data_IF_978010913905
#
_entry.id   IF_978010913905
#
_cell.length_a   1.000
_cell.length_b   1.000
_cell.length_c   1.000
_cell.angle_alpha   90.00
_cell.angle_beta   90.00
_cell.angle_gamma   90.00
#
_symmetry.space_group_name_H-M   'P 1'
#
loop_
_entity.id
_entity.type
_entity.pdbx_description
1 polymer ?
#
# COMPACT_ATOMS: atom_id res chain seq x y z
N UNK A 1 -12.49 -2.57 22.83
CA UNK A 1 -11.64 -3.19 21.59
C UNK A 1 -11.29 -2.57 20.61
N UNK A 2 -10.05 -2.03 19.96
CA UNK A 2 -10.19 -1.13 18.77
C UNK A 2 -10.77 -2.10 17.23
N UNK A 3 -11.81 -1.74 16.34
CA UNK A 3 -11.77 -2.41 15.15
C UNK A 3 -10.78 -2.31 14.77
N UNK A 4 -9.55 -3.24 13.86
CA UNK A 4 -8.61 -3.52 13.06
C UNK A 4 -9.11 -2.62 11.59
N UNK A 5 -8.94 -1.36 10.93
CA UNK A 5 -9.06 -1.17 10.05
C UNK A 5 -8.65 -1.83 9.00
N UNK A 6 -9.58 -2.57 7.87
CA UNK A 6 -8.99 -2.81 6.71
C UNK A 6 -9.48 -2.47 5.22
N UNK A 7 -9.10 -2.67 4.50
CA UNK A 7 -9.51 -2.38 3.10
C UNK A 7 -8.20 -2.43 1.99
N UNK A 8 -8.85 -2.40 0.56
CA UNK A 8 -8.61 -2.33 -0.56
C UNK A 8 -7.94 -1.44 -1.85
N UNK A 9 -7.41 -1.90 -2.40
CA UNK A 9 -7.47 -0.91 -3.45
C UNK A 9 -6.88 -1.40 -4.64
N UNK A 10 -7.91 -1.95 -5.24
CA UNK A 10 -7.76 -2.33 -6.77
C UNK A 10 -6.81 -4.17 -5.85
N UNK A 11 -5.62 -4.35 -6.35
CA UNK A 11 -5.05 -5.73 -5.69
C UNK A 11 -3.99 -5.20 -4.47
N UNK A 12 -3.92 -4.77 -4.07
CA UNK A 12 -3.22 -3.78 -2.84
C UNK A 12 -4.51 -4.65 -1.78
N UNK A 13 -4.12 -4.73 -0.36
CA UNK A 13 -4.88 -4.83 0.32
C UNK A 13 -4.06 -4.38 1.82
N UNK A 14 -4.81 -3.95 2.75
CA UNK A 14 -4.06 -3.41 4.02
C UNK A 14 -4.64 -3.85 5.11
N UNK A 15 -4.05 -3.89 6.23
CA UNK A 15 -5.02 -4.17 7.44
C UNK A 15 -4.04 -3.43 8.77
N UNK A 16 -5.01 -3.04 9.37
CA UNK A 16 -3.99 -2.14 10.71
C UNK A 16 -3.58 -3.44 11.78
N UNK A 17 -2.14 -3.30 12.20
CA UNK A 17 -1.64 -4.02 13.23
C UNK A 17 -1.11 -3.06 14.21
N UNK A 18 -1.03 -3.82 15.20
CA UNK A 18 -0.76 -3.04 16.42
C UNK A 18 0.70 -2.58 16.57
N UNK A 19 1.67 -2.84 16.27
CA UNK A 19 3.04 -2.35 16.05
C UNK A 19 3.85 -3.03 15.22
N UNK A 20 4.96 -2.21 14.62
CA UNK A 20 6.16 -2.50 14.02
C UNK A 20 6.41 -3.93 13.99
N UNK A 21 6.58 -4.80 13.28
CA UNK A 21 7.17 -6.41 13.98
C UNK A 21 8.93 -5.92 14.03
N UNK A 22 9.48 -6.85 15.05
CA UNK A 22 10.49 -6.74 15.28
C UNK A 22 11.24 -7.33 14.27
N UNK A 23 12.32 -6.96 13.84
CA UNK A 23 13.38 -6.98 12.75
C UNK A 23 12.76 -6.09 11.32
N UNK A 24 11.97 -5.83 10.98
CA UNK A 24 11.32 -4.53 10.10
C UNK A 24 12.56 -3.92 9.75
N UNK A 25 13.16 -3.73 8.54
CA UNK A 25 13.72 -2.30 8.54
C UNK A 25 13.27 -1.66 7.71
N UNK A 26 13.84 0.18 8.27
CA UNK A 26 12.94 1.37 7.84
C UNK A 26 13.94 1.21 6.14
N UNK A 27 12.98 1.53 5.05
CA UNK A 27 13.00 1.88 3.69
C UNK A 27 12.53 2.83 3.22
N UNK A 28 12.99 3.69 2.42
CA UNK A 28 12.72 4.88 1.73
C UNK A 28 11.01 4.30 1.35
N UNK A 29 10.62 5.59 0.94
CA UNK A 29 9.28 5.54 0.44
C UNK A 29 9.13 5.04 -1.46
N UNK A 30 8.16 3.92 -1.52
CA UNK A 30 8.30 3.61 -2.90
C UNK A 30 6.47 3.09 -3.06
N UNK A 31 6.43 2.57 -4.43
CA UNK A 31 5.19 2.58 -4.67
C UNK A 31 4.58 1.02 -3.72
N UNK A 32 3.88 1.14 -3.42
CA UNK A 32 3.47 -0.43 -2.74
C UNK A 32 3.27 -1.40 -3.70
N UNK A 33 2.80 -0.90 -5.00
CA UNK A 33 2.37 -2.10 -6.08
C UNK A 33 2.59 -1.18 -7.27
N UNK A 34 3.07 -2.12 -8.51
CA UNK A 34 2.89 -1.50 -10.00
C UNK A 34 1.06 -1.72 -9.84
N UNK A 35 0.65 -0.96 -10.88
CA UNK A 35 -0.90 -1.39 -11.39
C UNK A 35 -0.62 -2.15 -12.56
N UNK A 36 -1.51 -2.80 -13.12
CA UNK A 36 -1.78 -4.21 -13.22
C UNK A 36 -1.83 -3.02 -14.95
N UNK A 37 -1.84 -2.12 -15.11
CA UNK A 37 -1.51 -1.06 -16.30
C UNK A 37 -0.30 -0.67 -16.44
N UNK A 38 0.01 -0.62 -17.56
CA UNK A 38 1.78 0.29 -17.72
C UNK A 38 1.41 1.75 -17.02
N UNK A 39 2.29 2.23 -16.59
CA UNK A 39 2.38 3.78 -15.80
C UNK A 39 1.52 4.19 -14.66
N UNK A 40 0.53 3.01 -14.51
CA UNK A 40 0.22 2.90 -13.24
C UNK A 40 0.36 2.36 -11.77
N UNK A 41 0.29 2.93 -10.69
CA UNK A 41 0.83 2.79 -9.15
C UNK A 41 -0.01 2.87 -8.47
N UNK A 42 0.14 1.88 -6.95
CA UNK A 42 -0.23 2.36 -5.92
C UNK A 42 1.04 2.70 -4.97
N UNK A 43 0.33 4.18 -4.74
CA UNK A 43 1.57 4.56 -3.46
C UNK A 43 0.82 5.30 -2.41
N UNK A 44 1.60 5.00 -1.79
CA UNK A 44 0.92 6.15 0.06
C UNK A 44 1.88 6.57 0.22
N UNK A 45 1.26 7.93 0.28
CA UNK A 45 1.62 9.14 0.55
C UNK A 45 0.92 9.89 1.88
N UNK A 46 2.01 11.02 2.69
CA UNK A 46 1.30 11.85 3.18
C UNK A 46 2.70 11.58 5.00
N UNK A 47 2.01 11.26 6.08
CA UNK A 47 2.91 11.09 7.12
C UNK A 47 2.87 10.02 7.18
N UNK A 48 4.22 9.23 6.09
CA UNK A 48 4.31 7.74 6.74
C UNK A 48 5.84 7.41 6.69
N UNK A 49 5.89 6.40 7.65
CA UNK A 49 7.79 5.57 7.18
C UNK A 49 6.91 4.37 7.36
N UNK A 50 7.92 3.89 6.22
CA UNK A 50 7.73 2.54 5.51
C UNK A 50 8.88 1.59 5.92
N UNK A 51 8.60 0.18 6.15
CA UNK A 51 9.69 -0.81 6.77
C UNK A 51 9.39 -2.42 5.70
N UNK A 52 9.91 -2.51 6.07
CA UNK A 52 9.92 -3.89 4.81
C UNK A 52 10.46 -5.12 5.97
N UNK A 53 9.74 -6.44 5.93
CA UNK A 53 10.16 -7.60 6.78
C UNK A 53 9.49 -8.60 5.69
N UNK A 54 10.60 -9.81 5.64
CA UNK A 54 10.37 -10.97 5.28
C UNK A 54 9.26 -10.59 3.57
N UNK A 55 9.50 -9.36 3.18
CA UNK A 55 8.86 -9.31 1.74
C UNK A 55 7.32 -8.60 1.33
N UNK A 56 7.07 -8.09 3.19
CA UNK A 56 5.98 -7.68 3.45
C UNK A 56 6.30 -6.00 3.66
N UNK A 57 5.33 -5.33 3.16
CA UNK A 57 5.65 -3.80 3.36
C UNK A 57 4.74 -3.47 4.46
N UNK A 58 5.54 -2.85 5.43
CA UNK A 58 4.94 -2.30 7.00
C UNK A 58 4.79 -0.98 6.98
N UNK A 59 3.78 0.00 7.06
CA UNK A 59 3.99 2.10 6.93
C UNK A 59 3.12 2.04 8.56
N UNK A 60 4.06 2.72 9.05
CA UNK A 60 3.59 3.51 10.30
C UNK A 60 3.51 5.01 9.64
N UNK A 61 1.86 4.81 10.02
CA UNK A 61 1.18 6.36 9.79
C UNK A 61 1.19 7.34 10.93
N UNK A 62 2.01 8.51 10.39
CA UNK A 62 1.65 9.89 11.86
C UNK A 62 0.73 10.38 12.09
N UNK A 63 0.82 11.21 12.55
CA UNK A 63 -0.55 12.02 13.62
C UNK A 63 -1.17 12.61 12.05
N UNK A 64 -0.92 13.11 11.07
CA UNK A 64 -1.12 14.16 10.00
C UNK A 64 -1.81 12.97 8.79
N UNK A 65 -1.65 11.27 8.79
CA UNK A 65 -2.17 10.55 8.16
C UNK A 65 -2.21 10.61 7.42
N UNK A 66 -1.66 9.38 5.85
CA UNK A 66 -1.71 9.39 5.03
C UNK A 66 -2.92 8.80 4.11
N UNK A 67 -2.64 8.82 2.86
CA UNK A 67 -3.73 8.53 1.77
C UNK A 67 -2.90 7.41 0.71
N UNK A 68 -3.60 6.24 0.84
CA UNK A 68 -3.46 5.45 -0.37
C UNK A 68 -4.37 5.25 -1.93
N UNK A 69 -3.06 6.14 -2.87
CA UNK A 69 -3.51 6.25 -4.09
C UNK A 69 -3.35 5.68 -5.13
N UNK A 70 -4.01 5.18 -5.74
CA UNK A 70 -3.99 4.56 -7.20
C UNK A 70 -3.60 5.65 -8.38
N UNK A 71 -2.61 6.12 -9.41
CA UNK A 71 -2.12 7.42 -9.51
C UNK A 71 -1.01 6.67 -10.96
N UNK A 72 -1.14 8.03 -11.95
CA UNK A 72 0.01 7.62 -13.40
C UNK A 72 1.16 8.07 -13.04
N UNK A 73 1.89 7.08 -13.12
CA UNK A 73 3.27 7.23 -12.77
C UNK A 73 3.81 8.59 -13.30
N UNK A 74 3.47 9.80 -14.56
CA UNK A 74 3.75 10.75 -15.04
C UNK A 74 3.00 12.02 -14.31
N UNK A 75 2.01 11.32 -13.25
CA UNK A 75 1.58 12.37 -12.23
C UNK A 75 2.24 11.98 -11.29
N UNK A 76 3.55 11.82 -10.67
CA UNK A 76 3.64 11.49 -9.84
C UNK A 76 5.02 11.91 -9.51
N UNK A 77 5.49 12.56 -8.44
CA UNK A 77 7.02 13.11 -8.54
C UNK A 77 7.71 12.89 -6.83
N UNK A 78 8.78 13.04 -6.54
CA UNK A 78 9.09 12.98 -5.61
C UNK A 78 8.49 14.10 -4.52
N UNK A 79 7.86 15.23 -4.73
CA UNK A 79 7.13 16.29 -3.69
C UNK A 79 6.06 15.46 -3.68
N UNK A 80 5.30 14.41 -4.02
CA UNK A 80 4.10 13.88 -3.87
C UNK A 80 4.27 13.10 -2.45
N UNK A 81 5.60 12.72 -2.15
CA UNK A 81 5.35 11.61 -1.14
C UNK A 81 5.17 11.95 0.43
N UNK A 82 5.25 13.39 0.30
CA UNK A 82 5.05 13.81 1.56
C UNK A 82 3.67 14.79 1.84
N UNK A 83 2.54 14.77 0.59
CA UNK A 83 1.12 15.47 0.43
C UNK A 83 -0.01 13.96 1.01
N UNK A 84 -0.80 14.76 1.48
CA UNK A 84 -2.13 14.19 1.85
C UNK A 84 -3.10 14.44 0.89
N UNK A 85 -2.82 15.06 -0.02
CA UNK A 85 -3.60 15.75 -0.86
C UNK A 85 -4.01 14.58 -1.56
N UNK A 86 -5.55 14.53 -2.17
CA UNK A 86 -5.58 13.11 -3.77
C UNK A 86 -4.96 13.76 -4.59
N UNK A 87 -4.08 12.79 -5.22
CA UNK A 87 -3.85 13.07 -6.06
C UNK A 87 -4.67 12.58 -7.77
N UNK A 88 -4.08 12.83 -9.18
CA UNK A 88 -5.05 12.67 -10.16
C UNK A 88 -5.18 11.00 -10.19
N UNK A 89 -6.30 10.57 -9.71
CA UNK A 89 -6.44 8.76 -9.65
C UNK A 89 -6.54 8.40 -11.21
N UNK A 90 -5.91 7.03 -11.35
CA UNK A 90 -6.39 5.96 -12.06
C UNK A 90 -7.56 5.17 -12.24
N UNK A 91 -7.81 4.15 -11.50
CA UNK A 91 -8.89 3.43 -11.98
C UNK A 91 -9.58 3.48 -10.01
N UNK A 92 -8.93 3.29 -9.10
CA UNK A 92 -9.28 3.01 -7.77
C UNK A 92 -9.69 4.73 -7.09
N UNK A 93 -10.35 4.73 -6.12
CA UNK A 93 -10.47 5.42 -5.33
C UNK A 93 -9.65 5.30 -4.17
N UNK A 94 -9.10 6.83 -4.15
CA UNK A 94 -8.12 6.76 -2.96
C UNK A 94 -8.50 6.52 -1.19
N UNK A 95 -7.95 6.13 -0.51
CA UNK A 95 -8.11 5.84 1.05
C UNK A 95 -7.02 6.47 1.62
N UNK A 96 -7.83 7.18 3.19
CA UNK A 96 -7.38 8.06 3.67
C UNK A 96 -7.13 6.81 4.88
N UNK A 97 -5.65 6.78 5.25
CA UNK A 97 -5.08 6.58 6.30
C UNK A 97 -5.41 7.02 7.71
N UNK A 98 -5.67 6.99 8.68
CA UNK A 98 -5.62 7.63 9.98
C UNK A 98 -4.15 7.03 10.33
N UNK A 99 -3.66 8.03 11.79
CA UNK A 99 -2.57 7.20 12.69
C UNK A 99 -2.57 5.74 12.97
N UNK A 100 -1.87 5.26 12.87
CA UNK A 100 -1.57 3.60 13.06
C UNK A 100 -0.61 3.19 12.07
N UNK A 101 -0.55 1.75 12.60
CA UNK A 101 0.01 0.96 11.76
C UNK A 101 -0.46 -0.31 11.63
N UNK A 102 0.51 -0.06 9.32
CA UNK A 102 -0.36 -1.13 8.71
C UNK A 102 0.29 -1.85 8.09
N UNK A 103 0.05 -2.83 7.28
CA UNK A 103 0.74 -3.90 6.56
C UNK A 103 -0.32 -3.66 5.04
N UNK A 104 0.65 -4.32 4.50
CA UNK A 104 0.40 -4.03 2.68
C UNK A 104 0.64 -5.19 2.64
N UNK A 105 -0.18 -5.93 1.15
CA UNK A 105 0.11 -7.15 0.49
C UNK A 105 -0.52 -6.93 -0.67
N UNK A 106 0.16 -7.96 -1.16
CA UNK A 106 -0.87 -7.59 -2.98
C UNK A 106 -1.60 -9.22 -2.84
N UNK A 107 -3.27 -9.24 -3.29
CA UNK A 107 -3.83 -10.23 -3.96
C UNK A 107 -3.28 -10.21 -5.34
N UNK A 108 -3.05 -11.25 -5.72
CA UNK A 108 -2.97 -11.14 -7.25
C UNK A 108 -4.83 -11.60 -7.83
N UNK A 109 -4.79 -11.04 -8.98
CA UNK A 109 -6.08 -11.11 -9.61
C UNK A 109 -6.30 -12.78 -9.53
N UNK A 110 -7.56 -13.11 -9.54
CA UNK A 110 -8.04 -14.82 -9.44
C UNK A 110 -8.21 -14.50 -11.15
N UNK A 111 -7.46 -15.97 -11.37
CA UNK A 111 -7.30 -16.64 -12.54
C UNK A 111 -7.42 -18.08 -12.20
N UNK A 112 -8.43 -19.17 -12.43
CA UNK A 112 -8.54 -20.59 -12.13
C UNK A 112 -7.33 -21.37 -12.56
N UNK A 113 -6.33 -20.88 -13.59
CA UNK A 113 -5.45 -21.76 -14.50
C UNK A 113 -4.44 -21.13 -13.33
N UNK A 114 -4.15 -19.91 -13.14
CA UNK A 114 -2.58 -19.58 -12.25
C UNK A 114 -3.37 -19.69 -10.97
N UNK A 115 -4.19 -19.76 -10.63
CA UNK A 115 -4.50 -20.18 -9.02
C UNK A 115 -4.38 -21.81 -8.33
N UNK A 116 -4.30 -22.35 -9.91
CA UNK A 116 -4.02 -24.06 -9.42
C UNK A 116 -2.64 -23.85 -9.50
N UNK A 117 -2.03 -23.27 -10.58
CA UNK A 117 0.02 -23.18 -10.37
C UNK A 117 0.15 -22.36 -9.33
N UNK A 118 -0.53 -21.64 -8.59
CA UNK A 118 0.24 -21.01 -7.56
C UNK A 118 -0.05 -21.32 -6.45
N UNK A 119 -0.81 -22.50 -6.47
CA UNK A 119 -1.17 -23.24 -5.16
C UNK A 119 -0.43 -24.68 -5.02
N UNK A 120 0.51 -24.94 -6.35
CA UNK A 120 1.68 -25.80 -6.36
C UNK A 120 2.60 -25.18 -5.50
N UNK A 121 2.83 -23.90 -6.15
CA UNK A 121 4.39 -23.02 -5.43
C UNK A 121 4.07 -22.92 -4.06
N UNK A 122 2.95 -22.18 -4.01
CA UNK A 122 1.95 -21.56 -2.29
C UNK A 122 2.56 -23.49 -1.42
#
# INVERSE_FOLDING_TARGET
MKNVLRGHQGDVQFTGIKSIPTGAKKIANKPIALGEHSGHMHVLTGDVQMFEIEGRIICAVGADGARLQHVHESNFSEACWKTTNELQKADHNSHLLPEGNYEFYIQNSYNPYSRLMEQVID
#
